data_IF_550241163996
#
_entry.id   IF_550241163996
#
_cell.length_a   1.000
_cell.length_b   1.000
_cell.length_c   1.000
_cell.angle_alpha   90.00
_cell.angle_beta   90.00
_cell.angle_gamma   90.00
#
_symmetry.space_group_name_H-M   'P 1'
#
loop_
_entity.id
_entity.type
_entity.pdbx_description
1 polymer ?
#
# COMPACT_ATOMS: atom_id res chain seq x y z
N UNK A 1 -13.51 1.45 31.41
CA UNK A 1 -11.89 2.01 30.87
C UNK A 1 -11.52 1.43 29.78
N UNK A 2 -10.99 -0.02 30.14
CA UNK A 2 -10.64 -0.79 28.95
C UNK A 2 -11.40 -0.60 27.68
N UNK A 3 -12.58 -0.63 27.53
CA UNK A 3 -13.23 -0.95 26.37
C UNK A 3 -13.12 0.38 25.68
N UNK A 4 -12.82 1.58 26.15
CA UNK A 4 -12.57 2.98 25.45
C UNK A 4 -11.21 3.09 24.45
N UNK A 5 -10.44 2.52 25.40
CA UNK A 5 -8.77 2.51 25.09
C UNK A 5 -8.77 1.21 24.07
N UNK A 6 -9.57 0.24 23.84
CA UNK A 6 -9.82 -0.91 22.83
C UNK A 6 -9.75 -0.21 21.47
N UNK A 7 -11.33 0.28 21.97
CA UNK A 7 -11.57 0.76 20.70
C UNK A 7 -10.95 1.98 20.12
N UNK A 8 -10.50 3.20 20.58
CA UNK A 8 -9.49 4.09 20.07
C UNK A 8 -8.18 2.92 19.10
N UNK A 9 -7.72 1.86 19.23
CA UNK A 9 -6.72 1.22 18.83
C UNK A 9 -7.07 0.84 17.59
N UNK A 10 -8.24 0.13 17.72
CA UNK A 10 -9.02 -0.78 16.86
C UNK A 10 -9.29 -0.03 15.82
N UNK A 11 -10.02 1.75 16.11
CA UNK A 11 -10.17 2.59 15.04
C UNK A 11 -8.78 3.28 14.36
N UNK A 12 -7.52 3.40 14.91
CA UNK A 12 -6.84 3.94 14.35
C UNK A 12 -6.12 2.59 13.47
N UNK A 13 -6.16 1.59 13.79
CA UNK A 13 -5.69 0.55 12.71
C UNK A 13 -6.65 0.61 11.65
N UNK A 14 -7.84 0.59 11.56
CA UNK A 14 -9.08 0.53 11.14
C UNK A 14 -8.57 1.79 9.70
N UNK A 15 -8.12 2.92 10.53
CA UNK A 15 -7.99 4.23 9.47
C UNK A 15 -6.68 4.10 9.06
N UNK A 16 -5.68 3.24 9.10
CA UNK A 16 -4.26 2.77 8.55
C UNK A 16 -4.96 1.43 7.40
N UNK A 17 -5.45 1.03 7.66
CA UNK A 17 -6.08 -0.26 6.71
C UNK A 17 -6.40 0.65 5.18
N UNK A 18 -7.17 1.43 5.67
CA UNK A 18 -7.76 2.07 4.30
C UNK A 18 -6.92 3.17 3.96
N UNK A 19 -6.22 3.36 4.56
CA UNK A 19 -4.99 4.49 3.78
C UNK A 19 -3.57 3.57 3.07
N UNK A 20 -3.50 2.67 3.50
CA UNK A 20 -2.56 1.47 2.77
C UNK A 20 -3.29 0.26 1.44
N UNK A 21 -4.61 0.19 1.96
CA UNK A 21 -5.36 -1.00 1.34
C UNK A 21 -5.26 -0.36 -0.49
N UNK A 22 -5.10 1.58 -0.59
CA UNK A 22 -4.96 1.69 -2.18
C UNK A 22 -3.78 1.37 -2.80
N UNK A 23 -2.54 1.61 -2.04
CA UNK A 23 -1.40 1.20 -2.60
C UNK A 23 -1.51 -0.61 -3.02
N UNK A 24 -1.69 -1.16 -2.48
CA UNK A 24 -1.71 -2.59 -2.47
C UNK A 24 -2.47 -2.82 -3.59
N UNK A 25 -3.82 -2.30 -3.84
CA UNK A 25 -4.74 -2.70 -4.80
C UNK A 25 -4.03 -2.19 -6.05
N UNK A 26 -3.04 -1.44 -5.86
CA UNK A 26 -2.21 -0.73 -7.37
C UNK A 26 -1.45 -1.64 -7.44
N UNK A 27 -0.52 -2.27 -6.67
CA UNK A 27 0.76 -3.80 -6.92
C UNK A 27 -0.22 -4.57 -7.19
N UNK A 28 -1.36 -5.23 -6.46
CA UNK A 28 -1.56 -6.81 -6.33
C UNK A 28 -2.61 -6.61 -7.99
N UNK A 29 -3.31 -5.22 -8.23
CA UNK A 29 -4.24 -5.43 -9.01
C UNK A 29 -3.47 -4.82 -10.70
N UNK A 30 -3.11 -3.56 -10.55
CA UNK A 30 -2.76 -2.62 -11.81
C UNK A 30 -1.02 -3.30 -11.86
N UNK A 31 -0.41 -3.78 -11.18
CA UNK A 31 1.30 -4.24 -11.47
C UNK A 31 0.95 -5.74 -11.36
N UNK A 32 -0.34 -6.36 -11.07
CA UNK A 32 -0.46 -8.04 -11.42
C UNK A 32 0.10 -8.78 -10.80
N UNK A 33 0.42 -8.12 -9.23
CA UNK A 33 1.73 -8.83 -8.40
C UNK A 33 0.75 -9.50 -7.05
N UNK A 34 -0.26 -10.52 -7.93
CA UNK A 34 -1.22 -10.93 -6.94
C UNK A 34 -0.36 -12.47 -6.19
N UNK A 35 0.42 -13.17 -7.03
CA UNK A 35 1.08 -14.22 -6.52
C UNK A 35 2.72 -14.04 -6.51
N UNK A 36 3.34 -14.53 -5.61
CA UNK A 36 4.88 -14.94 -5.80
C UNK A 36 5.33 -16.35 -5.44
N UNK A 37 6.21 -16.33 -5.87
CA UNK A 37 6.87 -17.72 -5.74
C UNK A 37 7.77 -17.88 -4.47
N UNK A 38 7.55 -19.16 -3.45
CA UNK A 38 8.46 -18.97 -1.91
C UNK A 38 10.03 -19.42 -2.20
N UNK A 39 10.47 -19.75 -4.10
CA UNK A 39 11.71 -19.93 -3.98
C UNK A 39 12.22 -18.43 -4.66
N UNK A 40 13.49 -18.04 -4.13
CA UNK A 40 14.17 -16.90 -4.26
C UNK A 40 13.39 -15.63 -3.47
N UNK A 41 13.42 -15.78 -2.39
CA UNK A 41 12.28 -14.69 -1.50
C UNK A 41 13.50 -13.26 -1.43
N UNK A 42 14.82 -12.99 -1.28
CA UNK A 42 15.32 -12.25 -2.07
C UNK A 42 14.86 -10.94 -2.82
N UNK A 43 15.01 -11.78 -4.00
CA UNK A 43 14.69 -10.99 -5.39
C UNK A 43 12.71 -11.45 -5.19
N UNK A 44 12.10 -11.79 -4.72
CA UNK A 44 10.88 -11.00 -4.41
C UNK A 44 10.55 -9.65 -4.05
N UNK A 45 11.76 -9.81 -2.54
CA UNK A 45 11.73 -8.91 -1.47
C UNK A 45 12.18 -7.57 -2.64
N UNK A 46 13.25 -7.56 -3.46
CA UNK A 46 13.50 -6.39 -3.99
C UNK A 46 12.70 -5.89 -5.17
N UNK A 47 12.14 -6.96 -5.53
CA UNK A 47 11.20 -6.47 -6.71
C UNK A 47 10.05 -6.10 -5.95
N UNK A 48 9.46 -6.37 -4.48
CA UNK A 48 8.43 -5.62 -3.92
C UNK A 48 8.87 -4.26 -3.58
N UNK A 49 9.86 -4.07 -3.09
CA UNK A 49 10.39 -2.65 -2.53
C UNK A 49 10.15 -1.73 -3.96
N UNK A 50 10.72 -2.33 -5.23
CA UNK A 50 10.57 -1.26 -6.47
C UNK A 50 9.41 -1.73 -6.77
N UNK A 51 7.86 -2.01 -6.90
CA UNK A 51 6.79 -1.92 -7.05
C UNK A 51 6.25 -1.00 -5.77
N UNK A 52 6.22 -1.04 -4.93
CA UNK A 52 6.28 0.33 -3.90
C UNK A 52 6.69 1.69 -4.21
N UNK A 53 7.85 1.31 -4.86
CA UNK A 53 8.78 3.23 -5.49
C UNK A 53 7.43 3.69 -6.47
N UNK A 54 7.27 2.69 -7.71
CA UNK A 54 6.28 2.85 -8.28
C UNK A 54 4.88 3.21 -8.30
N UNK A 55 4.46 2.92 -7.70
CA UNK A 55 2.93 3.00 -6.63
C UNK A 55 2.95 4.40 -6.38
N UNK A 56 3.74 4.61 -5.34
CA UNK A 56 3.95 5.85 -4.92
C UNK A 56 4.17 7.01 -6.01
N UNK A 57 4.86 6.59 -6.92
CA UNK A 57 5.08 7.89 -8.35
C UNK A 57 4.08 7.30 -9.25
N UNK A 58 3.10 7.22 -9.77
CA UNK A 58 1.52 7.13 -10.03
C UNK A 58 0.63 7.66 -9.15
N UNK A 59 0.75 7.34 -7.80
CA UNK A 59 -0.27 7.80 -7.11
C UNK A 59 0.22 9.50 -7.04
N UNK A 60 1.32 9.75 -6.83
CA UNK A 60 1.70 11.35 -7.07
C UNK A 60 1.41 11.78 -7.83
N UNK A 61 1.66 10.87 -9.24
CA UNK A 61 1.21 11.75 -10.33
C UNK A 61 -0.51 12.47 -10.54
N UNK A 62 -0.74 11.93 -10.11
CA UNK A 62 -2.33 12.72 -10.03
C UNK A 62 -2.71 13.74 -9.17
N UNK A 63 -1.41 13.67 -8.16
CA UNK A 63 -1.38 15.43 -7.53
C UNK A 63 -0.76 16.38 -8.37
N UNK A 64 0.44 15.72 -9.10
CA UNK A 64 1.14 16.72 -9.73
C UNK A 64 0.24 17.22 -10.95
N UNK A 65 -0.45 16.26 -11.55
CA UNK A 65 -1.34 16.72 -12.74
C UNK A 65 -2.45 17.58 -11.89
N UNK A 66 -3.07 17.25 -10.92
CA UNK A 66 -3.89 18.49 -10.79
C UNK A 66 -3.29 20.18 -9.74
N UNK A 67 -2.01 19.90 -9.56
CA UNK A 67 -1.60 21.21 -9.26
C UNK A 67 -0.58 21.97 -10.64
N UNK A 68 -0.54 21.18 -11.91
CA UNK A 68 0.07 21.48 -12.66
C UNK A 68 -1.01 22.22 -13.91
N UNK A 69 -2.79 21.95 -13.42
CA UNK A 69 -3.77 22.56 -14.67
C UNK A 69 -4.31 23.27 -13.08
#
# INVERSE_FOLDING_TARGET
MLYRVKRKIEYAKAQLRAKVEHPFQVIKVRFNHRKVRYRGLEKNTAQLFSLFGLANLMLAKRYLQQAAG
#
